data_IF_751481165769
#
_entry.id   IF_751481165769
#
_cell.length_a   1.000
_cell.length_b   1.000
_cell.length_c   1.000
_cell.angle_alpha   90.00
_cell.angle_beta   90.00
_cell.angle_gamma   90.00
#
_symmetry.space_group_name_H-M   'P 1'
#
loop_
_entity.id
_entity.type
_entity.pdbx_description
1 polymer ?
#
# COMPACT_ATOMS: atom_id res chain seq x y z
N UNK A 1 -4.11 -18.01 -1.85
CA UNK A 1 -3.75 -19.74 -2.05
C UNK A 1 -3.90 -20.05 -3.15
N UNK A 2 -2.98 -21.11 -3.64
CA UNK A 2 -3.71 -21.94 -5.35
C UNK A 2 -4.03 -23.59 -4.44
N UNK A 3 -5.13 -24.09 -5.39
CA UNK A 3 -4.82 -25.66 -4.78
C UNK A 3 -5.06 -26.32 -5.94
N UNK A 4 -4.16 -27.54 -6.39
CA UNK A 4 -3.65 -28.08 -7.38
C UNK A 4 -4.52 -29.80 -7.15
N UNK A 5 -5.62 -29.90 -7.98
CA UNK A 5 -6.10 -31.12 -7.86
C UNK A 5 -6.17 -32.37 -8.80
N UNK A 6 -5.29 -33.45 -8.39
CA UNK A 6 -5.36 -34.53 -9.43
C UNK A 6 -6.42 -35.09 -9.75
N UNK A 7 -7.01 -34.70 -10.47
CA UNK A 7 -8.26 -35.42 -11.53
C UNK A 7 -7.81 -36.54 -12.18
N UNK A 8 -6.71 -37.24 -12.53
CA UNK A 8 -6.45 -38.06 -13.54
C UNK A 8 -6.64 -39.45 -12.66
N UNK A 9 -6.29 -40.48 -13.26
CA UNK A 9 -5.99 -41.73 -12.77
C UNK A 9 -4.57 -42.33 -12.50
N UNK A 10 -3.83 -41.17 -12.44
CA UNK A 10 -2.28 -41.54 -12.70
C UNK A 10 -1.66 -40.57 -12.32
N UNK A 11 -0.83 -40.89 -11.19
CA UNK A 11 0.27 -39.79 -10.30
C UNK A 11 0.74 -39.24 -11.61
N UNK A 12 0.86 -37.68 -11.27
CA UNK A 12 1.66 -36.42 -11.79
C UNK A 12 2.91 -36.07 -11.35
N UNK A 13 3.79 -35.89 -12.05
CA UNK A 13 5.42 -35.25 -11.60
C UNK A 13 5.06 -33.44 -11.97
N UNK A 14 5.34 -33.05 -10.94
CA UNK A 14 5.64 -31.29 -10.95
C UNK A 14 7.38 -31.60 -10.29
N UNK A 15 7.31 -29.89 -10.66
CA UNK A 15 8.68 -30.04 -10.29
C UNK A 15 8.37 -28.65 -9.23
N UNK A 16 9.30 -28.74 -7.78
CA UNK A 16 9.17 -27.43 -6.96
C UNK A 16 10.86 -27.14 -6.97
N UNK A 17 10.68 -25.66 -7.22
CA UNK A 17 11.86 -24.75 -7.61
C UNK A 17 11.95 -24.14 -6.30
N UNK A 18 10.92 -24.13 -4.74
CA UNK A 18 11.13 -23.20 -3.60
C UNK A 18 11.71 -21.74 -3.71
N UNK A 19 10.68 -21.66 -4.10
CA UNK A 19 10.30 -20.30 -3.95
C UNK A 19 8.99 -19.72 -4.68
N UNK A 20 8.06 -19.85 -3.84
CA UNK A 20 6.61 -19.50 -4.19
C UNK A 20 6.06 -19.67 -5.78
N UNK A 21 7.07 -19.94 -6.69
CA UNK A 21 7.06 -19.84 -8.33
C UNK A 21 7.06 -21.23 -9.24
N UNK A 22 7.21 -22.25 -8.21
CA UNK A 22 7.73 -23.10 -8.30
C UNK A 22 6.67 -24.78 -9.12
N UNK A 23 5.54 -24.63 -8.78
CA UNK A 23 4.65 -25.52 -8.81
C UNK A 23 3.64 -24.66 -10.27
N UNK A 24 3.42 -23.29 -9.59
CA UNK A 24 2.73 -22.84 -10.40
C UNK A 24 3.25 -21.32 -11.07
N UNK A 25 2.98 -21.20 -11.93
CA UNK A 25 3.92 -20.30 -12.86
C UNK A 25 2.01 -19.20 -12.70
N UNK A 26 2.83 -18.06 -12.37
CA UNK A 26 1.15 -16.49 -12.10
C UNK A 26 1.77 -15.85 -13.50
N UNK A 27 0.58 -15.91 -14.09
CA UNK A 27 0.56 -14.87 -15.30
C UNK A 27 -0.46 -13.63 -15.39
N UNK A 28 -0.16 -12.54 -15.49
CA UNK A 28 -1.31 -11.45 -16.06
C UNK A 28 -1.47 -11.17 -17.50
N UNK A 29 -2.69 -10.64 -17.04
CA UNK A 29 -3.20 -10.49 -18.97
C UNK A 29 -3.07 -9.08 -19.32
N UNK A 30 -2.02 -8.79 -19.93
CA UNK A 30 -1.51 -7.26 -20.47
C UNK A 30 -2.00 -7.28 -22.13
N UNK A 31 -2.23 -5.94 -22.19
CA UNK A 31 -2.43 -5.56 -23.73
C UNK A 31 -1.45 -6.81 -24.78
N UNK A 32 -0.37 -6.97 -24.77
CA UNK A 32 0.67 -7.76 -25.30
C UNK A 32 -0.29 -9.50 -25.80
N UNK A 33 -1.33 -9.74 -24.58
CA UNK A 33 -1.50 -11.16 -23.72
C UNK A 33 -0.93 -11.55 -22.43
N UNK A 34 -0.88 -12.59 -22.30
CA UNK A 34 -0.77 -13.53 -20.41
C UNK A 34 1.07 -13.57 -20.81
N UNK A 35 1.08 -12.85 -19.74
CA UNK A 35 2.78 -12.65 -19.52
C UNK A 35 3.25 -12.98 -17.88
N UNK A 36 4.01 -13.51 -17.75
CA UNK A 36 4.74 -14.57 -16.60
C UNK A 36 4.96 -13.61 -16.10
N UNK A 37 4.52 -13.57 -14.71
CA UNK A 37 5.26 -12.84 -13.57
C UNK A 37 6.47 -13.14 -13.19
N UNK A 38 7.34 -12.69 -13.03
CA UNK A 38 8.82 -13.17 -12.89
C UNK A 38 9.02 -14.10 -12.32
N UNK A 39 10.32 -15.07 -12.93
CA UNK A 39 10.34 -15.77 -11.76
C UNK A 39 11.15 -15.86 -10.50
N UNK A 40 10.52 -16.62 -9.59
CA UNK A 40 11.40 -16.36 -8.02
C UNK A 40 12.69 -16.61 -8.14
N UNK A 41 13.68 -16.39 -7.81
CA UNK A 41 15.19 -16.82 -7.49
C UNK A 41 15.27 -18.27 -6.65
N UNK A 42 15.88 -18.81 -7.93
CA UNK A 42 15.90 -20.49 -7.54
C UNK A 42 16.94 -20.29 -6.48
N UNK A 43 16.51 -20.89 -5.21
CA UNK A 43 17.84 -20.74 -3.90
C UNK A 43 18.23 -22.10 -4.20
N UNK A 44 17.36 -23.25 -4.32
CA UNK A 44 17.94 -24.83 -4.86
C UNK A 44 17.83 -25.22 -5.97
N UNK A 45 18.44 -25.87 -6.65
CA UNK A 45 17.69 -26.85 -7.86
C UNK A 45 16.33 -27.70 -7.50
N UNK A 46 15.70 -27.94 -8.78
CA UNK A 46 14.29 -27.82 -8.55
C UNK A 46 14.37 -29.77 -8.04
N UNK A 47 13.51 -29.94 -7.36
CA UNK A 47 13.19 -31.40 -6.61
C UNK A 47 11.71 -31.75 -6.99
N UNK A 48 11.13 -33.11 -7.90
CA UNK A 48 10.26 -33.36 -8.23
C UNK A 48 9.51 -33.45 -6.80
N UNK A 49 8.32 -33.45 -7.33
CA UNK A 49 6.76 -33.24 -6.43
C UNK A 49 6.02 -34.29 -7.27
N UNK A 50 5.55 -35.12 -6.29
CA UNK A 50 4.43 -36.26 -7.06
C UNK A 50 3.44 -36.03 -6.53
N UNK A 51 1.98 -36.10 -7.20
CA UNK A 51 0.68 -35.83 -6.68
C UNK A 51 -0.12 -37.01 -7.47
N UNK A 52 -0.24 -38.00 -6.10
CA UNK A 52 -1.11 -38.99 -6.29
C UNK A 52 -2.70 -39.08 -7.14
N UNK A 53 -3.27 -39.82 -7.73
CA UNK A 53 -4.38 -39.53 -8.15
C UNK A 53 -5.51 -39.25 -7.18
N UNK A 54 -6.49 -38.14 -7.11
CA UNK A 54 -7.05 -37.66 -6.28
C UNK A 54 -6.82 -36.65 -5.06
N UNK A 55 -5.26 -36.28 -5.70
CA UNK A 55 -4.63 -35.86 -4.33
C UNK A 55 -4.93 -33.90 -4.33
N UNK A 56 -4.66 -33.44 -3.47
CA UNK A 56 -5.20 -32.08 -3.55
C UNK A 56 -3.98 -31.32 -2.92
N UNK A 57 -2.87 -30.51 -3.57
CA UNK A 57 -1.87 -29.95 -3.29
C UNK A 57 -2.83 -28.84 -3.06
N UNK A 58 -1.81 -28.09 -1.93
CA UNK A 58 -2.49 -26.53 -1.20
C UNK A 58 -1.18 -25.64 -1.53
N UNK A 59 -1.36 -24.80 -1.90
CA UNK A 59 0.28 -24.29 -2.42
C UNK A 59 0.17 -22.69 -2.20
N UNK A 60 0.64 -22.16 -1.19
CA UNK A 60 1.07 -20.96 -0.84
C UNK A 60 1.78 -20.44 -1.72
N UNK A 61 0.89 -19.07 -2.18
CA UNK A 61 1.16 -18.20 -3.44
C UNK A 61 2.21 -16.84 -2.62
N UNK A 62 3.08 -16.20 -3.26
CA UNK A 62 4.07 -15.30 -2.72
C UNK A 62 2.74 -14.24 -1.81
N UNK A 63 3.57 -14.01 -0.91
CA UNK A 63 2.43 -12.49 -0.39
C UNK A 63 2.59 -11.60 -1.55
N UNK A 64 1.48 -10.41 -1.19
CA UNK A 64 1.77 -9.28 -2.07
C UNK A 64 2.64 -8.35 -2.74
N UNK A 65 3.86 -9.01 -2.19
CA UNK A 65 5.46 -8.38 -2.88
C UNK A 65 6.80 -9.67 -3.13
N UNK A 66 6.76 -9.70 -4.62
CA UNK A 66 7.85 -10.36 -4.89
C UNK A 66 8.54 -9.26 -4.77
N UNK A 67 9.72 -9.87 -3.81
CA UNK A 67 10.73 -8.35 -3.32
C UNK A 67 9.87 -7.17 -2.95
N UNK A 68 10.71 -5.91 -3.72
CA UNK A 68 9.67 -4.86 -3.76
C UNK A 68 8.62 -4.14 -4.79
N UNK A 69 8.14 -5.00 -5.29
CA UNK A 69 7.06 -5.24 -6.28
C UNK A 69 5.98 -5.38 -5.75
N UNK A 70 4.78 -4.64 -5.79
CA UNK A 70 3.36 -4.67 -5.58
C UNK A 70 2.89 -5.60 -6.53
N UNK A 71 2.02 -6.89 -6.07
CA UNK A 71 1.56 -7.23 -7.49
C UNK A 71 0.73 -6.15 -8.25
N UNK A 72 0.44 -5.86 -10.06
CA UNK A 72 -0.17 -4.69 -10.28
C UNK A 72 -1.56 -5.44 -10.18
N UNK A 73 -2.75 -4.25 -10.41
CA UNK A 73 -4.08 -4.42 -10.49
C UNK A 73 -4.47 -5.30 -12.04
N UNK A 74 -5.03 -6.50 -12.40
CA UNK A 74 -5.44 -6.87 -13.41
C UNK A 74 -6.01 -8.41 -13.13
N UNK A 75 -6.26 -9.07 -14.33
CA UNK A 75 -6.68 -10.51 -14.49
C UNK A 75 -5.40 -11.17 -14.73
N UNK A 76 -5.46 -12.36 -13.61
CA UNK A 76 -4.52 -13.13 -13.42
C UNK A 76 -4.67 -14.62 -13.89
N UNK A 77 -4.10 -15.87 -14.10
CA UNK A 77 -4.25 -16.67 -14.30
C UNK A 77 -3.23 -17.78 -14.01
N UNK A 78 -3.25 -19.30 -13.03
CA UNK A 78 -2.33 -19.77 -12.29
C UNK A 78 -2.03 -21.04 -13.75
N UNK A 79 -0.94 -21.43 -14.00
CA UNK A 79 -0.78 -22.61 -14.84
C UNK A 79 0.09 -23.41 -14.08
N UNK A 80 0.30 -24.61 -13.92
CA UNK A 80 0.83 -26.01 -13.78
C UNK A 80 1.29 -26.31 -14.56
N UNK A 81 2.63 -27.14 -14.77
CA UNK A 81 3.14 -27.64 -15.66
C UNK A 81 3.95 -28.73 -15.42
N UNK A 82 3.27 -30.14 -15.99
CA UNK A 82 3.19 -31.56 -15.19
C UNK A 82 3.52 -32.52 -16.29
N UNK A 83 3.69 -33.91 -15.90
CA UNK A 83 3.91 -35.28 -16.58
C UNK A 83 3.51 -36.26 -16.32
N UNK A 84 2.75 -36.92 -16.35
CA UNK A 84 1.99 -38.13 -15.99
C UNK A 84 3.57 -39.44 -15.67
N UNK A 85 3.24 -39.93 -14.35
CA UNK A 85 4.07 -41.35 -14.13
C UNK A 85 3.91 -42.78 -14.15
N UNK A 86 4.40 -43.36 -14.06
CA UNK A 86 4.39 -44.78 -14.10
C UNK A 86 4.35 -44.72 -12.76
N UNK A 87 4.06 -46.34 -12.09
CA UNK A 87 4.59 -46.79 -10.43
C UNK A 87 6.05 -46.78 -10.29
N UNK A 88 6.84 -46.66 -11.38
CA UNK A 88 8.86 -46.27 -11.18
C UNK A 88 8.78 -44.91 -11.44
N UNK A 89 7.89 -44.19 -11.23
CA UNK A 89 7.71 -42.66 -11.12
C UNK A 89 8.97 -42.04 -12.58
N UNK A 90 8.71 -42.86 -13.60
CA UNK A 90 9.27 -42.67 -14.45
C UNK A 90 8.15 -41.77 -15.49
N UNK A 91 8.77 -40.76 -16.31
CA UNK A 91 7.44 -40.17 -17.20
C UNK A 91 7.31 -40.96 -17.82
N UNK A 92 5.44 -40.93 -18.85
CA UNK A 92 4.88 -41.50 -19.58
C UNK A 92 4.51 -40.21 -20.87
N UNK A 93 4.56 -39.49 -20.61
CA UNK A 93 4.18 -38.34 -21.44
C UNK A 93 5.22 -37.17 -21.37
N UNK A 94 4.80 -36.47 -22.55
CA UNK A 94 5.41 -35.49 -22.60
C UNK A 94 4.88 -34.56 -21.22
N UNK A 95 5.83 -33.11 -21.43
CA UNK A 95 5.26 -31.89 -19.85
C UNK A 95 3.75 -31.30 -20.15
N UNK A 96 3.24 -31.03 -20.11
CA UNK A 96 2.19 -30.27 -20.65
C UNK A 96 1.60 -29.64 -19.47
N UNK A 97 1.32 -28.33 -19.68
CA UNK A 97 0.96 -26.76 -19.25
C UNK A 97 -0.54 -26.93 -19.35
N UNK A 98 -1.17 -26.46 -18.21
CA UNK A 98 -2.91 -26.37 -17.82
C UNK A 98 -2.67 -24.75 -16.83
N UNK A 99 -3.78 -24.01 -17.60
CA UNK A 99 -4.05 -23.34 -16.77
C UNK A 99 -5.58 -22.87 -16.22
N UNK A 100 -5.39 -22.36 -14.57
CA UNK A 100 -7.15 -22.10 -14.10
C UNK A 100 -7.56 -21.12 -14.69
N UNK A 101 -9.03 -21.44 -14.73
CA UNK A 101 -10.21 -20.00 -15.01
C UNK A 101 -9.16 -18.42 -14.13
N UNK A 102 -9.49 -17.56 -15.06
CA UNK A 102 -9.27 -16.12 -14.92
C UNK A 102 -9.39 -15.54 -13.23
N UNK A 103 -8.79 -14.95 -13.17
CA UNK A 103 -9.28 -14.08 -11.20
C UNK A 103 -8.58 -13.22 -11.58
N UNK A 104 -9.33 -11.85 -10.81
CA UNK A 104 -9.37 -11.15 -10.71
C UNK A 104 -8.52 -10.62 -9.12
N UNK A 105 -7.09 -9.61 -9.85
CA UNK A 105 -6.64 -9.40 -8.50
C UNK A 105 -6.90 -7.43 -8.55
N UNK A 106 -7.33 -7.48 -6.83
CA UNK A 106 -7.29 -5.66 -6.93
C UNK A 106 -6.05 -5.77 -6.27
N UNK A 107 -5.40 -5.09 -6.51
CA UNK A 107 -5.00 -4.11 -5.27
C UNK A 107 -5.58 -3.30 -4.95
N UNK A 108 -5.58 -2.52 -3.65
CA UNK A 108 -6.56 -1.60 -2.95
C UNK A 108 -5.70 -0.30 -3.71
N UNK A 109 -6.32 0.27 -4.87
CA UNK A 109 -5.78 1.69 -4.75
C UNK A 109 -5.23 2.19 -3.57
N UNK A 110 -4.18 2.94 -3.38
CA UNK A 110 -3.84 3.57 -2.22
C UNK A 110 -4.89 5.06 -1.92
N UNK A 111 -5.67 4.15 -0.83
CA UNK A 111 -7.14 5.34 -0.98
C UNK A 111 -6.28 6.44 -0.69
N UNK A 112 -6.36 7.88 -1.58
CA UNK A 112 -5.44 9.20 -1.24
C UNK A 112 -5.34 9.48 -0.16
N UNK A 113 -5.78 9.11 0.91
CA UNK A 113 -5.47 9.08 2.06
C UNK A 113 -5.85 10.44 2.76
N UNK A 114 -5.53 11.38 3.70
CA UNK A 114 -5.40 12.58 3.65
C UNK A 114 -4.47 13.16 2.90
N UNK A 115 -5.95 14.09 2.12
CA UNK A 115 -5.50 15.44 0.90
C UNK A 115 -5.24 16.55 1.91
N UNK A 116 -4.01 17.54 1.98
CA UNK A 116 -4.51 18.86 2.31
C UNK A 116 -4.08 19.60 1.08
N UNK A 117 -5.34 20.68 1.45
CA UNK A 117 -5.36 21.76 0.05
C UNK A 117 -5.43 23.02 0.51
N UNK A 118 -5.16 24.04 0.21
CA UNK A 118 -4.91 25.54 0.61
C UNK A 118 -5.91 26.07 -0.89
N UNK A 119 -6.18 27.38 -0.17
CA UNK A 119 -7.54 28.33 -1.30
C UNK A 119 -6.22 28.79 -2.55
N UNK A 120 -5.62 29.51 -1.47
CA UNK A 120 -4.34 30.58 -2.27
C UNK A 120 -3.38 29.22 -2.42
N UNK A 121 -1.94 29.97 -3.44
CA UNK A 121 -0.77 29.75 -3.03
C UNK A 121 -0.04 31.15 -2.80
N UNK A 122 -0.74 32.02 -2.56
CA UNK A 122 0.27 33.22 -2.05
C UNK A 122 -0.50 33.65 -0.84
N UNK A 123 -0.09 34.10 0.23
CA UNK A 123 -0.65 34.63 1.40
C UNK A 123 -0.03 36.01 2.30
N UNK A 124 -0.71 37.09 2.65
CA UNK A 124 0.02 37.96 3.09
C UNK A 124 0.68 37.58 5.20
N UNK A 125 1.36 37.96 5.03
CA UNK A 125 1.75 37.44 6.98
C UNK A 125 0.54 37.69 7.99
N UNK A 126 -0.61 38.84 7.27
CA UNK A 126 -1.59 39.14 8.90
C UNK A 126 -2.74 38.51 8.04
N UNK A 127 -2.72 37.34 6.74
CA UNK A 127 -4.03 37.18 6.35
C UNK A 127 -4.14 35.72 6.53
N UNK A 128 -5.28 35.04 7.24
CA UNK A 128 -5.52 33.74 7.75
C UNK A 128 -5.29 32.64 6.45
N UNK A 129 -4.29 31.81 6.34
CA UNK A 129 -4.41 29.88 5.62
C UNK A 129 -5.00 29.24 6.11
N UNK A 130 -6.63 29.17 5.58
CA UNK A 130 -7.51 27.86 5.27
C UNK A 130 -7.10 26.88 4.57
N UNK A 131 -6.79 25.58 5.54
CA UNK A 131 -6.08 24.38 4.77
C UNK A 131 -7.71 23.58 4.59
N UNK A 132 -8.25 23.05 3.57
CA UNK A 132 -8.91 22.16 3.59
C UNK A 132 -8.19 20.69 3.72
N UNK A 133 -8.49 19.68 5.09
CA UNK A 133 -8.14 18.65 5.23
C UNK A 133 -9.00 17.57 4.61
N UNK A 134 -8.96 16.61 3.47
CA UNK A 134 -9.82 15.89 2.70
C UNK A 134 -9.68 14.37 3.37
N UNK A 135 -10.33 13.66 3.92
CA UNK A 135 -10.22 12.01 3.36
C UNK A 135 -10.56 12.02 2.46
N UNK A 136 -10.29 11.13 1.44
CA UNK A 136 -10.85 10.78 0.41
C UNK A 136 -10.60 8.82 0.46
N UNK A 137 -10.92 8.99 1.77
CA UNK A 137 -10.86 7.42 2.13
C UNK A 137 -12.54 7.02 2.46
N UNK A 138 -12.45 5.57 2.39
CA UNK A 138 -13.84 5.11 2.79
C UNK A 138 -13.42 4.54 4.25
N UNK A 139 -12.40 5.00 5.04
CA UNK A 139 -12.11 4.76 6.18
C UNK A 139 -12.13 6.02 7.08
N UNK A 140 -12.15 5.91 8.39
CA UNK A 140 -11.99 7.26 9.18
C UNK A 140 -10.68 7.17 9.72
N UNK A 141 -9.89 8.06 9.51
CA UNK A 141 -8.76 8.54 9.70
C UNK A 141 -8.54 9.38 11.31
N UNK A 142 -7.70 8.48 12.15
CA UNK A 142 -6.94 9.37 13.29
C UNK A 142 -5.89 10.14 13.42
N UNK A 143 -6.22 11.67 13.94
CA UNK A 143 -4.67 12.46 14.05
C UNK A 143 -4.86 12.73 15.82
N UNK A 144 -3.85 13.26 16.08
CA UNK A 144 -3.33 13.89 17.51
C UNK A 144 -3.65 15.57 17.62
N UNK A 145 -4.62 15.67 18.28
CA UNK A 145 -4.55 17.24 18.67
C UNK A 145 -3.84 17.76 19.96
N UNK A 146 -2.87 18.71 19.72
CA UNK A 146 -1.78 18.78 20.54
C UNK A 146 -2.76 20.26 21.50
N UNK A 147 -3.55 20.58 21.12
CA UNK A 147 -4.27 21.51 21.62
C UNK A 147 -4.12 23.01 22.71
N UNK A 148 -2.81 22.88 22.38
CA UNK A 148 -2.10 24.25 22.78
C UNK A 148 -1.12 25.18 21.83
N UNK A 149 -2.64 25.80 20.98
CA UNK A 149 -2.12 26.92 19.71
C UNK A 149 -2.07 26.22 18.53
N UNK A 150 -1.55 24.49 18.79
CA UNK A 150 -1.41 23.89 17.26
C UNK A 150 -3.01 23.02 17.19
N UNK A 151 -3.51 23.51 15.51
CA UNK A 151 -4.32 22.60 15.01
C UNK A 151 -4.18 21.23 14.82
N UNK A 152 -4.77 20.40 14.42
CA UNK A 152 -4.06 18.91 13.82
C UNK A 152 -3.13 19.14 12.56
N UNK A 153 -2.98 20.73 12.23
CA UNK A 153 -2.12 20.77 11.12
C UNK A 153 -0.76 21.56 11.62
N UNK A 154 0.54 21.00 11.23
CA UNK A 154 2.00 21.82 11.01
C UNK A 154 1.54 22.99 10.27
N UNK A 155 2.40 23.99 10.54
CA UNK A 155 2.89 24.80 9.42
C UNK A 155 4.41 24.76 9.19
N UNK A 156 4.97 24.35 8.12
CA UNK A 156 6.17 24.72 7.85
C UNK A 156 7.05 25.47 6.89
N UNK A 157 7.88 25.84 7.65
CA UNK A 157 8.62 26.55 6.30
C UNK A 157 9.87 26.41 6.07
N UNK A 158 10.44 26.40 4.72
CA UNK A 158 11.51 25.79 4.20
C UNK A 158 12.73 26.30 4.57
N UNK A 159 13.93 26.15 4.79
CA UNK A 159 15.40 26.62 5.40
C UNK A 159 16.07 26.08 4.46
N UNK A 160 17.29 26.16 4.61
CA UNK A 160 18.09 25.81 3.44
C UNK A 160 18.51 23.95 3.94
N UNK A 161 18.26 23.86 5.19
CA UNK A 161 18.44 21.90 5.56
C UNK A 161 16.81 21.53 5.41
N UNK A 162 15.95 22.01 5.28
CA UNK A 162 14.87 21.35 4.26
C UNK A 162 13.70 21.84 4.97
N UNK A 163 12.78 21.64 5.67
CA UNK A 163 11.43 21.47 6.13
C UNK A 163 11.58 21.64 7.91
N UNK A 164 11.10 23.08 8.30
CA UNK A 164 11.20 22.88 9.88
C UNK A 164 9.71 23.81 10.57
N UNK A 165 9.10 22.79 11.31
CA UNK A 165 7.82 23.53 11.79
C UNK A 165 8.14 24.42 12.28
N UNK A 166 7.12 25.37 12.18
CA UNK A 166 7.10 26.68 12.48
C UNK A 166 6.67 27.59 14.19
N UNK A 167 6.47 26.31 14.68
CA UNK A 167 5.91 26.69 16.12
C UNK A 167 6.14 24.97 16.74
N UNK A 168 6.84 24.89 18.01
CA UNK A 168 6.90 24.38 19.09
C UNK A 168 4.94 23.81 19.61
N UNK A 169 4.34 22.79 19.16
CA UNK A 169 3.03 22.92 20.17
C UNK A 169 3.61 22.45 21.96
N UNK A 170 3.53 23.39 22.41
CA UNK A 170 3.66 23.81 23.94
C UNK A 170 2.95 23.02 24.05
N UNK A 171 2.55 21.37 24.80
CA UNK A 171 1.63 20.57 25.39
C UNK A 171 0.98 21.15 26.59
N UNK A 172 0.18 22.28 27.03
CA UNK A 172 -0.44 22.32 28.06
C UNK A 172 -1.69 21.30 28.24
N UNK A 173 -2.16 20.60 27.31
CA UNK A 173 -3.27 19.56 27.89
C UNK A 173 -2.38 18.06 27.23
N UNK A 174 -3.51 17.14 27.61
CA UNK A 174 -3.49 15.74 27.14
C UNK A 174 -3.62 15.98 25.65
N UNK A 175 -2.88 15.31 24.52
CA UNK A 175 -2.94 14.91 23.32
C UNK A 175 -4.62 13.74 23.16
N UNK A 176 -4.86 14.86 22.35
CA UNK A 176 -6.67 13.93 21.76
C UNK A 176 -6.05 13.48 20.83
N UNK A 177 -7.22 11.76 20.93
CA UNK A 177 -7.25 11.64 19.14
C UNK A 177 -8.76 12.41 18.36
N UNK A 178 -8.19 12.86 17.55
CA UNK A 178 -9.53 13.69 16.52
C UNK A 178 -9.15 12.66 15.11
N UNK A 179 -10.65 11.92 15.30
CA UNK A 179 -11.15 11.76 13.90
C UNK A 179 -11.08 12.58 13.10
N UNK A 180 -10.96 12.07 11.41
CA UNK A 180 -11.28 12.26 10.32
C UNK A 180 -11.96 11.76 9.41
N UNK A 181 -13.52 11.55 9.55
CA UNK A 181 -14.51 10.29 9.34
C UNK A 181 -14.04 10.29 7.60
N UNK A 182 -14.69 9.45 7.46
CA UNK A 182 -14.36 8.44 5.76
C UNK A 182 -15.13 9.94 4.76
N UNK A 183 -14.41 10.33 3.62
CA UNK A 183 -15.10 11.07 2.98
C UNK A 183 -15.14 12.84 3.15
N UNK A 184 -15.35 12.94 4.38
CA UNK A 184 -15.14 14.17 4.85
C UNK A 184 -14.09 15.03 4.74
N UNK A 185 -14.41 16.25 4.24
CA UNK A 185 -13.30 17.61 4.42
C UNK A 185 -13.71 18.69 5.67
N UNK A 186 -12.59 18.79 6.42
CA UNK A 186 -12.40 19.57 7.58
C UNK A 186 -11.78 20.71 7.36
N UNK A 187 -12.46 22.14 7.54
CA UNK A 187 -11.91 23.41 7.28
C UNK A 187 -10.85 23.57 8.11
N UNK A 188 -9.74 23.95 8.35
CA UNK A 188 -8.59 24.36 9.55
C UNK A 188 -8.13 25.62 9.15
N UNK A 189 -8.27 26.45 10.31
CA UNK A 189 -6.84 27.40 9.40
C UNK A 189 -5.86 27.61 10.56
N UNK A 190 -5.00 27.63 10.14
CA UNK A 190 -3.55 27.43 10.55
C UNK A 190 -3.27 29.01 11.20
N UNK A 191 -2.68 28.77 12.36
CA UNK A 191 -2.41 29.62 13.37
C UNK A 191 -1.28 30.63 13.19
N UNK A 192 -1.35 31.49 12.49
CA UNK A 192 -0.79 32.85 12.25
C UNK A 192 -0.73 33.85 13.33
N UNK A 193 0.57 34.24 13.45
CA UNK A 193 1.05 35.87 14.42
C UNK A 193 0.48 35.06 15.50
N UNK A 194 0.38 34.04 16.37
CA UNK A 194 0.14 33.89 17.74
C UNK A 194 1.19 34.60 18.73
N UNK A 195 0.85 34.31 20.26
CA UNK A 195 2.25 34.59 20.68
C UNK A 195 3.16 33.97 20.67
N UNK A 196 2.90 32.88 20.21
CA UNK A 196 4.07 31.85 19.60
C UNK A 196 4.49 31.35 18.05
N UNK A 197 4.23 32.37 17.92
CA UNK A 197 4.37 32.12 15.75
C UNK A 197 4.17 33.71 15.39
N UNK A 198 5.93 33.44 15.51
CA UNK A 198 6.21 34.69 14.05
C UNK A 198 6.14 34.22 12.61
N UNK A 199 5.37 34.28 12.42
CA UNK A 199 5.67 34.02 11.13
C UNK A 199 6.38 35.06 9.64
N UNK A 200 7.40 34.80 9.00
CA UNK A 200 7.97 35.56 8.08
C UNK A 200 7.89 35.23 6.99
N UNK A 201 7.94 36.29 5.81
CA UNK A 201 7.75 36.14 4.83
C UNK A 201 9.09 34.84 3.64
N UNK A 202 8.15 33.92 3.04
CA UNK A 202 9.05 32.70 2.80
C UNK A 202 8.35 31.39 2.08
N UNK A 203 8.98 30.72 1.82
CA UNK A 203 7.90 29.64 1.69
C UNK A 203 7.97 28.36 2.75
N UNK A 204 6.04 27.96 2.45
CA UNK A 204 5.78 27.00 3.65
C UNK A 204 4.74 25.94 3.11
N UNK A 205 4.52 25.12 3.47
CA UNK A 205 3.21 24.17 3.47
C UNK A 205 2.90 24.03 5.45
N UNK A 206 1.42 23.42 4.81
CA UNK A 206 1.04 22.44 5.97
C UNK A 206 1.28 21.27 5.72
N UNK A 207 1.28 20.40 7.11
CA UNK A 207 1.51 19.05 6.80
C UNK A 207 0.98 18.34 8.28
N UNK A 208 1.04 17.08 8.06
CA UNK A 208 -0.01 16.35 9.19
C UNK A 208 0.22 15.23 9.51
N UNK A 209 0.23 14.61 10.10
CA UNK A 209 0.49 13.23 10.67
C UNK A 209 -0.94 12.22 11.07
N UNK A 210 -1.00 11.28 10.45
CA UNK A 210 -2.85 9.83 10.66
C UNK A 210 -2.41 8.91 10.60
N UNK A 211 -3.17 8.37 11.24
CA UNK A 211 -3.20 6.39 11.10
C UNK A 211 -4.49 6.23 10.70
N UNK A 212 -4.64 4.93 10.10
CA UNK A 212 -5.97 4.06 9.57
C UNK A 212 -6.08 2.92 11.02
N UNK A 213 -7.04 3.20 11.63
CA UNK A 213 -7.12 2.48 13.00
C UNK A 213 -7.54 0.85 12.36
N UNK A 214 -6.97 -0.21 13.15
CA UNK A 214 -7.66 -1.52 12.82
C UNK A 214 -8.66 -1.65 13.16
N UNK A 215 -9.81 -3.24 13.26
CA UNK A 215 -10.97 -3.02 13.17
C UNK A 215 -10.54 -3.53 14.86
N UNK A 216 -10.13 -3.24 15.66
CA UNK A 216 -9.63 -3.21 17.04
C UNK A 216 -9.40 -1.90 17.66
N UNK A 217 -9.07 -0.94 16.92
CA UNK A 217 -9.25 0.53 17.37
C UNK A 217 -7.65 0.88 17.34
N UNK A 218 -6.78 -0.17 17.27
CA UNK A 218 -5.50 0.19 17.31
C UNK A 218 -4.94 0.78 16.81
N UNK A 219 -3.84 1.88 16.53
CA UNK A 219 -2.94 3.29 15.52
C UNK A 219 -2.76 2.08 14.82
N UNK A 220 -2.85 1.98 13.41
CA UNK A 220 -2.41 1.48 11.87
C UNK A 220 -0.92 2.72 12.16
N UNK A 221 -0.06 1.95 11.14
CA UNK A 221 1.09 2.62 10.41
C UNK A 221 0.84 4.05 10.40
N UNK A 222 1.86 5.14 11.10
CA UNK A 222 1.67 6.70 10.58
C UNK A 222 2.01 7.25 9.18
N UNK A 223 1.39 7.54 9.08
CA UNK A 223 1.24 8.60 7.52
C UNK A 223 1.34 9.96 7.52
N UNK A 224 1.87 10.66 6.60
CA UNK A 224 1.62 12.04 6.75
C UNK A 224 1.61 12.33 5.11
N UNK A 225 1.27 13.57 5.35
CA UNK A 225 0.54 14.11 4.38
C UNK A 225 0.75 15.91 4.14
N UNK A 226 0.92 16.44 3.07
CA UNK A 226 1.50 17.86 2.73
C UNK A 226 0.57 18.94 1.66
N UNK A 227 0.77 19.71 1.95
CA UNK A 227 0.06 20.73 0.89
C UNK A 227 1.06 21.15 -0.07
N UNK A 228 0.84 21.36 -1.34
CA UNK A 228 1.87 21.99 -2.27
C UNK A 228 2.44 23.15 -2.00
N UNK A 229 3.93 23.73 -1.75
CA UNK A 229 4.10 24.71 -1.05
C UNK A 229 3.40 26.03 -1.52
N UNK A 230 3.17 26.87 -0.62
CA UNK A 230 2.48 28.41 -0.84
C UNK A 230 3.99 29.21 -0.59
N UNK A 231 3.37 31.10 -0.96
CA UNK A 231 4.13 31.84 -0.35
C UNK A 231 3.61 32.26 0.49
N UNK A 232 3.85 32.88 1.54
CA UNK A 232 3.73 34.08 2.47
C UNK A 232 4.67 35.27 2.24
N UNK A 233 3.84 36.43 2.13
CA UNK A 233 4.50 37.47 1.96
C UNK A 233 4.04 38.73 3.27
N UNK A 234 5.14 40.33 2.92
CA UNK A 234 4.65 40.74 3.77
C UNK A 234 3.67 41.73 4.03
#
# INVERSE_FOLDING_TARGET
MAHVKNASQMTIRVFDMESFCSIIKLQLNTPDGWKQLGPCAMDKMPTPVYIKPGEVKTIRLPSETMGSLKWPTGAYRAGITFAWVNADLRPVSDEITTFSEPFNVVVPTPNPGIVLTTSKREYKVTEPIPVAVANRSNMPAVTEDHRSFCTILYLQAKTETGWVNTFECQIKSPTMKVTIPANAVIPVILPINTVNTVVRPGTYRAWIAYSYPDSAGTVGEIRTSVTEPFLILN
#
